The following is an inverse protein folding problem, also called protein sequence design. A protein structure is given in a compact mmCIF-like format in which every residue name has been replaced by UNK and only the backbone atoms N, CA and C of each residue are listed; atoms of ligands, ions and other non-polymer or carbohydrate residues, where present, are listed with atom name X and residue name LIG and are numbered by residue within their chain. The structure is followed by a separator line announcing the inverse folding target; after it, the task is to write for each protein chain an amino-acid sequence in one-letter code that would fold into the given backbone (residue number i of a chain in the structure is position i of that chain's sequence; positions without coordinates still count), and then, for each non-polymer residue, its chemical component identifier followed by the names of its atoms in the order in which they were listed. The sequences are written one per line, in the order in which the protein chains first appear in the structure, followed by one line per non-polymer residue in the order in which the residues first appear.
data_IF_576735969571
#
_entry.id   IF_576735969571
#
_cell.length_a   1.000
_cell.length_b   1.000
_cell.length_c   1.000
_cell.angle_alpha   90.00
_cell.angle_beta   90.00
_cell.angle_gamma   90.00
#
_symmetry.space_group_name_H-M   'P 1'
#
loop_
_entity.id
_entity.type
_entity.pdbx_description
1 polymer ?
#
# COMPACT_ATOMS: atom_id res chain seq x y z
N UNK A 1 27.77 -61.58 19.27
CA UNK A 1 27.68 -60.74 20.65
C UNK A 1 28.72 -59.56 20.00
N UNK A 2 28.28 -58.22 20.42
CA UNK A 2 28.61 -57.00 20.24
C UNK A 2 30.04 -56.21 20.86
N UNK A 3 30.34 -55.37 20.30
CA UNK A 3 30.76 -54.12 21.00
C UNK A 3 29.90 -52.54 20.41
N UNK A 4 30.01 -52.01 21.52
CA UNK A 4 29.23 -50.95 21.60
C UNK A 4 30.03 -49.83 20.89
N UNK A 5 29.03 -49.08 20.17
CA UNK A 5 29.68 -47.55 20.28
C UNK A 5 29.24 -46.86 20.64
N UNK A 6 30.22 -46.02 21.25
CA UNK A 6 30.19 -44.86 22.09
C UNK A 6 29.69 -43.61 22.21
N UNK A 7 29.25 -42.77 23.38
CA UNK A 7 28.36 -41.88 23.54
C UNK A 7 29.30 -40.59 22.98
N UNK A 8 28.93 -39.80 22.40
CA UNK A 8 29.93 -38.14 21.82
C UNK A 8 29.09 -37.57 22.87
N UNK A 9 29.95 -37.23 23.61
CA UNK A 9 29.94 -35.74 24.42
C UNK A 9 28.98 -34.89 23.58
N UNK A 10 27.88 -34.01 24.34
CA UNK A 10 27.65 -32.35 23.95
C UNK A 10 28.48 -31.84 24.58
N UNK A 11 29.60 -31.11 23.94
CA UNK A 11 30.01 -29.99 24.48
C UNK A 11 29.20 -28.60 25.03
N UNK A 12 28.28 -27.96 25.95
CA UNK A 12 27.29 -27.08 25.85
C UNK A 12 28.67 -25.75 26.08
N UNK A 13 28.34 -25.22 25.21
CA UNK A 13 28.93 -23.90 24.92
C UNK A 13 27.68 -22.75 25.78
N UNK A 14 28.20 -22.55 26.99
CA UNK A 14 27.66 -21.27 27.50
C UNK A 14 27.88 -19.68 26.76
N UNK A 15 26.49 -19.76 26.09
CA UNK A 15 26.28 -18.35 25.41
C UNK A 15 26.50 -17.32 26.58
N UNK A 16 27.37 -16.38 26.77
CA UNK A 16 27.73 -15.77 27.36
C UNK A 16 26.59 -14.00 26.99
N UNK A 17 25.64 -14.29 28.38
CA UNK A 17 24.54 -13.40 28.06
C UNK A 17 25.25 -11.75 27.95
N UNK A 18 24.95 -11.20 27.22
CA UNK A 18 25.56 -9.61 26.62
C UNK A 18 24.44 -8.42 27.73
N UNK A 19 24.85 -8.26 28.92
CA UNK A 19 23.99 -7.37 29.93
C UNK A 19 24.13 -6.65 28.77
N UNK A 20 23.32 -5.38 28.41
CA UNK A 20 22.55 -4.67 27.39
C UNK A 20 22.68 -3.30 28.64
N UNK A 21 23.30 -2.37 28.94
CA UNK A 21 23.36 -1.73 30.12
C UNK A 21 22.47 -0.68 28.76
N UNK A 22 21.05 -0.41 29.42
CA UNK A 22 20.41 0.83 28.10
C UNK A 22 20.94 1.91 28.46
N UNK A 23 21.75 2.53 27.38
CA UNK A 23 21.97 4.03 28.31
C UNK A 23 20.82 5.26 28.01
N UNK A 24 20.37 5.46 28.95
CA UNK A 24 19.54 6.56 28.73
C UNK A 24 19.83 7.84 27.50
N UNK A 25 19.40 7.72 25.97
CA UNK A 25 19.93 8.31 25.30
C UNK A 25 18.27 9.84 24.92
N UNK A 26 18.81 11.16 25.04
CA UNK A 26 17.87 12.30 24.91
C UNK A 26 16.63 12.34 24.08
N UNK A 27 15.73 12.54 24.29
CA UNK A 27 14.62 12.83 23.26
C UNK A 27 14.91 12.85 21.89
N UNK A 28 15.34 13.65 21.88
CA UNK A 28 15.65 13.90 20.20
C UNK A 28 16.66 12.54 19.48
N UNK A 29 17.13 11.94 20.25
CA UNK A 29 18.02 10.87 19.57
C UNK A 29 16.88 9.51 19.75
N UNK A 30 16.20 9.49 20.70
CA UNK A 30 15.34 8.33 20.55
C UNK A 30 13.87 8.62 19.64
N UNK A 31 13.90 9.70 19.18
CA UNK A 31 12.82 10.13 18.36
C UNK A 31 13.53 10.05 16.48
N UNK A 32 14.48 10.05 16.54
CA UNK A 32 15.24 10.12 15.70
C UNK A 32 15.68 8.68 15.22
N UNK A 33 16.04 7.68 16.20
CA UNK A 33 15.71 6.16 16.30
C UNK A 33 14.98 5.46 16.00
N UNK A 34 13.64 5.94 16.43
CA UNK A 34 12.37 5.50 16.41
C UNK A 34 12.08 5.47 14.66
N UNK A 35 12.30 7.07 14.22
CA UNK A 35 11.92 7.34 12.51
C UNK A 35 12.95 6.73 11.87
N UNK A 36 14.08 6.69 12.32
CA UNK A 36 14.95 5.91 11.35
C UNK A 36 14.99 3.89 11.28
N UNK A 37 14.38 3.51 12.56
CA UNK A 37 13.82 2.07 12.66
C UNK A 37 12.66 1.74 12.08
N UNK A 38 11.79 2.67 12.14
CA UNK A 38 10.39 2.36 11.34
C UNK A 38 10.46 2.31 10.12
N UNK A 39 11.37 3.20 9.59
CA UNK A 39 11.84 2.78 7.92
C UNK A 39 12.33 2.39 7.49
N UNK A 40 13.04 1.48 8.35
CA UNK A 40 13.96 0.58 8.51
C UNK A 40 13.43 -1.01 8.59
N UNK A 41 12.75 -1.03 9.67
CA UNK A 41 11.82 -2.31 10.04
C UNK A 41 10.66 -2.28 10.08
N UNK A 42 9.82 -1.24 9.78
CA UNK A 42 8.17 -1.08 10.16
C UNK A 42 7.41 -1.73 8.67
N UNK A 43 7.64 -1.68 7.72
CA UNK A 43 7.58 -2.77 6.36
C UNK A 43 8.93 -2.82 5.77
N UNK A 44 8.65 -3.92 5.07
CA UNK A 44 9.36 -4.56 3.96
C UNK A 44 9.61 -3.65 2.78
N UNK A 45 11.02 -3.22 1.84
CA UNK A 45 11.58 -2.41 1.29
C UNK A 45 10.48 -2.65 0.28
N UNK A 46 10.39 -4.09 -0.44
CA UNK A 46 9.53 -5.13 -1.38
C UNK A 46 8.18 -4.45 -0.97
N UNK A 47 7.53 -4.03 -0.38
CA UNK A 47 6.22 -3.86 0.12
C UNK A 47 5.97 -2.38 -0.52
N UNK A 48 6.87 -1.36 0.06
CA UNK A 48 6.76 0.01 -0.11
C UNK A 48 6.76 0.19 -1.33
N UNK A 49 7.59 -0.23 -2.16
CA UNK A 49 7.91 -0.34 -3.75
C UNK A 49 6.62 -0.91 -4.00
N UNK A 50 6.35 -1.95 -3.66
CA UNK A 50 4.56 -2.56 -4.35
C UNK A 50 3.46 -1.22 -4.25
N UNK A 51 3.66 -0.50 -2.84
CA UNK A 51 2.61 0.49 -2.46
C UNK A 51 2.89 1.56 -3.27
N UNK A 52 4.06 2.39 -3.93
CA UNK A 52 4.41 3.60 -3.92
C UNK A 52 3.57 3.12 -6.00
N UNK A 53 4.60 2.18 -6.21
CA UNK A 53 3.72 1.96 -8.04
C UNK A 53 2.37 1.67 -7.87
N UNK A 54 1.78 0.88 -6.88
CA UNK A 54 0.06 1.24 -6.99
C UNK A 54 -0.07 2.41 -7.12
N UNK A 55 0.09 3.09 -6.53
CA UNK A 55 -0.44 4.82 -6.12
C UNK A 55 -0.23 5.64 -7.17
N UNK A 56 1.09 5.42 -8.06
CA UNK A 56 1.22 5.67 -9.40
C UNK A 56 0.44 5.19 -10.31
N UNK A 57 0.20 3.60 -10.25
CA UNK A 57 -0.86 3.25 -11.30
C UNK A 57 -2.08 3.80 -11.22
N UNK A 58 -2.39 3.93 -10.09
CA UNK A 58 -3.92 4.87 -9.62
C UNK A 58 -4.16 6.14 -9.79
N UNK A 59 -2.92 6.64 -10.19
CA UNK A 59 -3.07 8.48 -10.49
C UNK A 59 -3.21 8.37 -11.65
N UNK A 60 -2.01 7.28 -12.68
CA UNK A 60 -1.98 7.38 -13.86
C UNK A 60 -3.81 7.24 -14.50
N UNK A 61 -4.28 5.86 -14.26
CA UNK A 61 -5.17 5.41 -14.88
C UNK A 61 -6.80 6.22 -14.69
N UNK A 62 -6.52 7.39 -13.19
CA UNK A 62 -7.79 8.19 -13.34
C UNK A 62 -7.41 9.38 -14.21
N UNK A 63 -5.93 9.78 -14.63
CA UNK A 63 -5.54 10.71 -15.36
C UNK A 63 -5.93 10.51 -16.80
N UNK A 64 -6.00 9.16 -17.08
CA UNK A 64 -6.37 8.45 -18.88
C UNK A 64 -8.09 8.42 -18.63
N UNK A 65 -8.68 8.38 -17.33
CA UNK A 65 -10.40 8.59 -17.52
C UNK A 65 -11.31 9.54 -17.59
N UNK A 66 -10.07 10.32 -16.98
CA UNK A 66 -10.50 11.70 -17.07
C UNK A 66 -10.20 12.47 -18.71
N UNK A 67 -9.46 12.31 -19.02
CA UNK A 67 -9.07 12.55 -20.78
C UNK A 67 -9.68 11.72 -21.65
N UNK A 68 -9.85 10.71 -21.30
CA UNK A 68 -11.25 10.01 -21.64
C UNK A 68 -12.43 10.31 -22.17
N UNK A 69 -13.15 10.71 -20.86
CA UNK A 69 -14.46 11.46 -20.47
C UNK A 69 -14.50 12.70 -21.06
N UNK A 70 -13.25 13.65 -21.69
CA UNK A 70 -13.38 14.72 -22.27
C UNK A 70 -13.69 14.40 -24.19
N UNK A 71 -12.69 13.45 -23.78
CA UNK A 71 -12.74 13.25 -25.70
C UNK A 71 -14.30 12.44 -25.97
N UNK A 72 -14.69 12.27 -25.22
CA UNK A 72 -16.48 11.80 -25.41
C UNK A 72 -17.33 13.02 -25.69
N UNK A 73 -17.31 14.26 -26.73
CA UNK A 73 -18.41 15.01 -26.95
C UNK A 73 -19.55 13.98 -27.22
N UNK A 74 -20.41 14.15 -26.17
CA UNK A 74 -21.79 13.43 -25.91
C UNK A 74 -22.56 13.97 -26.90
N UNK A 75 -23.22 13.04 -27.70
CA UNK A 75 -23.70 13.32 -28.99
C UNK A 75 -25.29 13.91 -28.51
N UNK A 76 -25.73 15.01 -28.63
CA UNK A 76 -26.89 15.60 -28.48
C UNK A 76 -28.20 14.11 -28.84
N UNK A 77 -28.53 13.75 -28.15
CA UNK A 77 -29.59 13.08 -28.00
C UNK A 77 -29.85 11.56 -27.63
N UNK A 78 -28.73 10.71 -27.01
CA UNK A 78 -28.34 9.71 -26.22
C UNK A 78 -29.37 10.15 -24.96
N UNK A 79 -29.72 9.03 -24.63
CA UNK A 79 -30.60 8.72 -23.06
C UNK A 79 -28.66 8.85 -22.41
N UNK A 80 -28.58 10.10 -21.72
CA UNK A 80 -27.92 10.29 -20.76
C UNK A 80 -27.94 9.24 -20.01
N UNK A 81 -26.91 8.15 -20.15
CA UNK A 81 -27.27 7.19 -19.14
C UNK A 81 -26.97 7.78 -17.47
N UNK A 82 -28.28 8.36 -17.22
CA UNK A 82 -28.14 8.90 -15.66
C UNK A 82 -27.78 8.16 -14.68
N UNK A 83 -26.98 7.79 -14.97
CA UNK A 83 -25.71 7.10 -13.35
C UNK A 83 -25.85 8.44 -13.11
N UNK A 84 -26.94 9.20 -12.40
CA UNK A 84 -26.50 10.37 -11.34
C UNK A 84 -25.24 10.75 -11.23
N UNK A 85 -25.08 12.18 -11.88
CA UNK A 85 -23.93 13.21 -12.00
C UNK A 85 -23.63 13.65 -10.75
N UNK A 86 -23.80 12.37 -9.90
CA UNK A 86 -23.37 13.06 -8.22
C UNK A 86 -21.88 13.81 -7.78
N UNK A 87 -20.93 13.16 -8.78
CA UNK A 87 -19.60 13.51 -9.14
C UNK A 87 -19.32 14.75 -10.33
N UNK A 88 -18.70 16.06 -9.93
CA UNK A 88 -18.03 16.93 -10.80
C UNK A 88 -16.79 16.21 -11.22
N UNK A 89 -16.00 16.59 -12.38
CA UNK A 89 -14.48 16.14 -13.13
C UNK A 89 -13.74 16.53 -11.98
N UNK A 90 -14.02 18.07 -11.40
CA UNK A 90 -12.99 18.20 -10.21
C UNK A 90 -13.27 17.85 -8.93
N UNK A 91 -14.33 16.99 -8.74
CA UNK A 91 -14.42 15.39 -7.43
C UNK A 91 -13.73 15.06 -7.98
N UNK A 92 -13.67 14.18 -9.17
CA UNK A 92 -12.93 12.79 -9.29
C UNK A 92 -11.07 12.90 -9.63
N UNK A 93 -10.73 14.74 -9.81
CA UNK A 93 -10.20 14.95 -10.03
C UNK A 93 -8.87 14.56 -8.80
N UNK A 94 -9.54 15.24 -8.06
CA UNK A 94 -9.00 15.24 -6.50
C UNK A 94 -9.44 14.04 -6.08
N UNK A 95 -9.86 13.13 -6.30
CA UNK A 95 -9.75 11.50 -5.72
C UNK A 95 -8.80 10.99 -5.27
N UNK A 96 -7.44 10.93 -5.92
CA UNK A 96 -6.29 10.59 -5.79
C UNK A 96 -5.20 11.30 -4.85
N UNK A 97 -5.83 12.61 -4.38
CA UNK A 97 -4.68 13.74 -3.72
C UNK A 97 -4.02 13.13 -2.76
N UNK A 98 -3.69 13.95 -2.22
CA UNK A 98 -2.78 13.82 -0.85
C UNK A 98 -3.65 13.08 0.43
N UNK A 99 -5.17 13.98 0.69
CA UNK A 99 -5.94 13.43 1.51
C UNK A 99 -7.45 12.77 0.97
N UNK A 100 -7.80 11.80 1.34
CA UNK A 100 -9.25 10.99 0.70
C UNK A 100 -10.03 12.06 1.11
N UNK A 101 -10.89 12.42 -0.71
CA UNK A 101 -12.19 13.37 -0.83
C UNK A 101 -13.12 12.17 -0.30
N UNK A 102 -14.43 12.99 -0.66
CA UNK A 102 -16.09 12.31 -0.31
C UNK A 102 -15.85 10.70 -1.83
N UNK A 103 -15.25 11.66 -3.25
CA UNK A 103 -15.05 10.35 -4.35
C UNK A 103 -14.08 9.53 -4.27
N UNK A 104 -12.60 9.61 -2.95
CA UNK A 104 -11.78 8.65 -3.16
C UNK A 104 -12.31 7.22 -3.28
N UNK A 105 -13.36 7.01 -2.11
CA UNK A 105 -13.66 5.41 -2.06
C UNK A 105 -14.65 5.62 -3.20
N UNK A 106 -14.80 5.78 -3.82
CA UNK A 106 -15.85 5.49 -5.00
C UNK A 106 -14.64 5.16 -6.11
N UNK A 107 -13.89 6.61 -6.68
CA UNK A 107 -13.33 6.00 -7.66
C UNK A 107 -11.87 4.84 -7.21
N UNK A 108 -11.78 4.68 -5.81
CA UNK A 108 -11.08 3.54 -5.77
C UNK A 108 -11.52 2.08 -6.22
N UNK A 109 -12.81 2.30 -5.50
CA UNK A 109 -13.79 1.26 -6.26
C UNK A 109 -13.99 0.40 -7.87
N UNK A 110 -13.79 1.59 -8.56
CA UNK A 110 -13.94 1.83 -10.17
C UNK A 110 -12.71 1.03 -10.20
N UNK A 111 -11.61 1.96 -9.96
CA UNK A 111 -10.33 1.07 -10.27
C UNK A 111 -9.67 -0.91 -10.20
N UNK A 112 -10.35 -0.76 -8.88
CA UNK A 112 -10.28 -2.22 -8.67
C UNK A 112 -11.30 -3.08 -8.83
N UNK A 113 -12.42 -3.07 -9.18
CA UNK A 113 -13.51 -3.29 -10.09
C UNK A 113 -12.68 -3.67 -11.76
N UNK A 114 -11.98 -2.06 -12.22
CA UNK A 114 -11.91 -2.54 -13.83
C UNK A 114 -10.30 -3.63 -13.84
N UNK A 115 -9.55 -3.46 -12.90
CA UNK A 115 -8.75 -4.36 -12.77
C UNK A 115 -8.72 -5.70 -12.58
N UNK A 116 -9.88 -6.19 -11.61
CA UNK A 116 -10.42 -7.51 -11.48
C UNK A 116 -11.09 -8.09 -12.02
N UNK A 117 -11.93 -6.96 -13.19
CA UNK A 117 -13.13 -7.30 -14.19
C UNK A 117 -12.76 -7.51 -15.52
N UNK A 118 -12.15 -6.64 -15.43
CA UNK A 118 -11.69 -6.08 -17.36
C UNK A 118 -9.99 -7.10 -17.63
N UNK A 119 -8.74 -6.63 -16.39
CA UNK A 119 -7.50 -7.28 -16.57
C UNK A 119 -7.64 -8.29 -16.00
N UNK A 120 -8.80 -8.96 -15.25
CA UNK A 120 -8.74 -10.64 -14.75
C UNK A 120 -7.82 -10.68 -13.42
N UNK A 121 -7.48 -9.80 -12.80
CA UNK A 121 -6.54 -9.80 -11.74
C UNK A 121 -7.36 -10.45 -10.57
N UNK A 122 -6.45 -11.13 -9.44
CA UNK A 122 -7.39 -11.73 -8.72
C UNK A 122 -7.16 -11.13 -7.51
N UNK A 123 -7.99 -11.45 -6.33
CA UNK A 123 -8.19 -10.81 -4.74
C UNK A 123 -7.12 -10.01 -4.39
N UNK A 124 -5.70 -10.45 -4.86
CA UNK A 124 -4.30 -10.25 -4.06
C UNK A 124 -4.40 -8.93 -4.62
N UNK A 125 -4.99 -8.40 -5.75
CA UNK A 125 -4.45 -7.14 -6.45
C UNK A 125 -5.49 -6.47 -6.32
N UNK A 126 -6.30 -6.60 -5.90
CA UNK A 126 -7.70 -5.53 -5.03
C UNK A 126 -7.54 -5.27 -3.55
N UNK A 127 -6.96 -6.00 -2.59
CA UNK A 127 -6.39 -5.98 -1.63
C UNK A 127 -5.18 -4.96 -1.45
N UNK A 128 -4.35 -5.08 -2.52
CA UNK A 128 -2.95 -4.74 -2.84
C UNK A 128 -2.95 -3.27 -3.11
N UNK A 129 -4.02 -2.63 -3.93
CA UNK A 129 -4.64 -1.50 -4.10
C UNK A 129 -5.18 -0.73 -2.96
N UNK A 130 -6.27 -1.45 -2.27
CA UNK A 130 -6.90 -0.73 -0.89
C UNK A 130 -5.91 -0.26 0.09
N UNK A 131 -5.00 -1.19 0.07
CA UNK A 131 -3.75 -1.28 0.82
C UNK A 131 -2.93 -0.40 1.18
N UNK A 132 -2.60 -0.41 -0.34
CA UNK A 132 -1.68 1.04 -0.26
C UNK A 132 -2.22 2.27 -0.39
N UNK A 133 -3.17 2.66 -0.66
CA UNK A 133 -4.37 3.88 -0.80
C UNK A 133 -4.68 4.13 0.68
N UNK A 134 -5.26 3.27 1.51
CA UNK A 134 -5.05 3.40 2.67
C UNK A 134 -4.09 3.75 3.68
N UNK A 135 -3.08 3.28 3.25
CA UNK A 135 -1.82 3.52 3.87
C UNK A 135 -1.15 4.68 3.92
N UNK A 136 -1.30 5.06 1.98
CA UNK A 136 -0.90 6.28 1.74
C UNK A 136 -1.55 7.95 2.17
N UNK A 137 -2.95 7.19 2.47
CA UNK A 137 -3.82 8.65 4.08
C UNK A 137 -3.30 8.50 4.74
N UNK A 138 -3.10 7.77 5.53
CA UNK A 138 -2.99 7.52 6.69
C UNK A 138 -1.51 8.19 7.03
N UNK A 139 -0.70 8.06 5.74
CA UNK A 139 0.67 9.04 6.25
C UNK A 139 0.81 10.59 5.69
N UNK A 140 -0.26 10.69 5.34
CA UNK A 140 -0.58 12.35 4.75
C UNK A 140 -0.76 13.38 5.59
#
# INVERSE_FOLDING_TARGET
MPPKKSKTAKVNTRRKAKSSTTAVIGLQAASSLLQSAVTKYGKSAVTTQKYAQRISQGRKWLKQLLESEEDLEHPAGCPQLAAEKEWTDEDLEGAFGQTPTRASAYVLSLLISIKCFSEECGKSTAEGFHAAWKQHWDKA
#
